data_IF_738971398539
#
_entry.id   IF_738971398539
#
_cell.length_a   1.000
_cell.length_b   1.000
_cell.length_c   1.000
_cell.angle_alpha   90.00
_cell.angle_beta   90.00
_cell.angle_gamma   90.00
#
_symmetry.space_group_name_H-M   'P 1'
#
loop_
_entity.id
_entity.type
_entity.pdbx_description
1 polymer ?
#
# COMPACT_ATOMS: atom_id res chain seq x y z
N UNK A 1 -11.17 19.33 42.04
CA UNK A 1 -11.96 20.75 41.67
C UNK A 1 -12.42 19.78 39.93
N UNK A 2 -13.75 19.90 40.11
CA UNK A 2 -14.17 19.27 38.63
C UNK A 2 -13.87 19.72 37.18
N UNK A 3 -12.95 18.91 36.66
CA UNK A 3 -12.88 19.85 35.26
C UNK A 3 -14.10 19.56 34.52
N UNK A 4 -15.11 20.18 34.12
CA UNK A 4 -16.05 19.74 32.90
C UNK A 4 -15.45 19.94 32.19
N UNK A 5 -15.29 18.67 31.19
CA UNK A 5 -15.02 18.61 30.05
C UNK A 5 -15.89 19.71 28.66
N UNK A 6 -15.16 20.65 27.98
CA UNK A 6 -15.84 21.22 27.48
C UNK A 6 -15.46 20.06 26.25
N UNK A 7 -17.04 19.37 25.90
CA UNK A 7 -16.98 19.07 24.50
C UNK A 7 -16.66 19.89 23.53
N UNK A 8 -16.20 19.67 22.52
CA UNK A 8 -16.01 20.85 21.14
C UNK A 8 -17.57 21.19 20.81
N UNK A 9 -17.58 22.68 21.07
CA UNK A 9 -18.97 23.06 20.14
C UNK A 9 -19.28 23.06 18.96
N UNK A 10 -19.78 22.12 18.14
CA UNK A 10 -19.92 22.29 16.45
C UNK A 10 -21.61 22.63 16.61
N UNK A 11 -21.54 23.73 15.40
CA UNK A 11 -22.85 23.88 14.71
C UNK A 11 -23.46 22.54 13.13
N UNK A 12 -24.08 21.87 13.89
CA UNK A 12 -24.47 20.98 12.81
C UNK A 12 -25.66 22.14 11.59
N UNK A 13 -25.63 21.52 9.96
CA UNK A 13 -26.21 21.92 9.55
C UNK A 13 -27.85 21.45 9.82
N UNK A 14 -28.70 22.00 9.26
CA UNK A 14 -30.05 21.87 9.99
C UNK A 14 -30.90 21.86 8.90
N UNK A 15 -31.98 21.18 9.03
CA UNK A 15 -33.08 20.49 8.14
C UNK A 15 -34.32 21.65 6.88
N UNK A 16 -33.94 22.73 7.80
CA UNK A 16 -34.47 24.19 7.60
C UNK A 16 -33.95 24.74 6.03
N UNK A 17 -32.77 24.37 5.91
CA UNK A 17 -31.46 24.91 4.96
C UNK A 17 -32.67 24.45 3.34
N UNK A 18 -33.39 25.81 3.34
CA UNK A 18 -33.75 26.07 1.83
C UNK A 18 -33.05 25.79 0.65
N UNK A 19 -33.38 24.61 -0.24
CA UNK A 19 -32.72 24.93 -1.63
C UNK A 19 -33.59 25.75 -2.65
N UNK A 20 -33.07 26.77 -3.44
CA UNK A 20 -33.84 26.99 -4.48
C UNK A 20 -34.05 26.14 -5.80
N UNK A 21 -33.79 24.90 -6.05
CA UNK A 21 -34.20 24.08 -7.09
C UNK A 21 -34.45 22.73 -6.44
N UNK A 22 -35.19 22.52 -6.97
CA UNK A 22 -36.00 20.80 -7.10
C UNK A 22 -35.31 19.76 -6.74
N UNK A 23 -34.52 19.93 -7.25
CA UNK A 23 -33.25 19.02 -7.00
C UNK A 23 -33.01 18.72 -6.15
N UNK A 24 -32.34 19.19 -5.12
CA UNK A 24 -32.07 19.21 -3.58
C UNK A 24 -32.88 18.77 -2.96
N UNK A 25 -32.17 18.58 -1.95
CA UNK A 25 -33.38 18.10 -0.51
C UNK A 25 -32.79 17.32 0.30
N UNK A 26 -33.70 17.57 1.54
CA UNK A 26 -32.93 16.50 2.89
C UNK A 26 -33.74 15.31 2.41
N UNK A 27 -32.97 14.00 2.70
CA UNK A 27 -32.84 12.85 2.78
C UNK A 27 -33.25 12.42 4.11
N UNK A 28 -32.37 12.72 4.90
CA UNK A 28 -32.60 12.27 6.12
C UNK A 28 -31.57 12.15 6.94
N UNK A 29 -31.22 11.93 8.27
CA UNK A 29 -30.44 12.17 9.21
C UNK A 29 -28.93 10.77 9.55
N UNK A 30 -28.01 11.05 9.41
CA UNK A 30 -26.64 10.36 9.69
C UNK A 30 -26.44 10.41 11.16
N UNK A 31 -26.02 9.48 11.87
CA UNK A 31 -26.15 7.94 11.35
C UNK A 31 -27.55 7.56 11.26
N UNK A 32 -27.89 6.47 9.95
CA UNK A 32 -29.44 5.76 9.99
C UNK A 32 -29.50 5.38 11.27
N UNK A 33 -30.86 5.70 11.60
CA UNK A 33 -31.38 5.41 12.48
C UNK A 33 -31.20 6.05 13.84
N UNK A 34 -30.38 7.30 14.06
CA UNK A 34 -30.63 8.62 15.02
C UNK A 34 -32.10 9.26 14.74
N UNK A 35 -32.21 9.28 16.01
CA UNK A 35 -32.96 10.04 16.30
C UNK A 35 -32.97 11.47 15.85
N UNK A 36 -34.14 12.27 15.11
CA UNK A 36 -33.83 13.72 14.08
C UNK A 36 -33.31 14.60 14.79
N UNK A 37 -33.42 14.64 16.01
CA UNK A 37 -32.53 15.80 17.18
C UNK A 37 -31.32 15.62 17.36
N UNK A 38 -30.51 14.03 17.43
CA UNK A 38 -29.31 13.84 17.68
C UNK A 38 -28.51 13.64 16.03
N UNK A 39 -28.80 13.34 15.45
CA UNK A 39 -28.02 13.36 14.23
C UNK A 39 -27.86 14.46 13.20
N UNK A 40 -27.08 13.99 12.05
CA UNK A 40 -27.11 15.41 11.32
C UNK A 40 -27.90 15.16 10.36
N UNK A 41 -28.42 16.45 9.41
CA UNK A 41 -28.78 16.12 8.06
C UNK A 41 -28.01 15.73 7.02
N UNK A 42 -28.26 14.64 6.12
CA UNK A 42 -28.03 14.34 4.76
C UNK A 42 -28.93 15.23 3.84
N UNK A 43 -28.07 15.72 2.95
CA UNK A 43 -28.60 16.16 1.66
C UNK A 43 -28.02 15.83 0.50
N UNK A 44 -29.59 15.50 -0.55
CA UNK A 44 -28.81 15.26 -1.65
C UNK A 44 -28.99 16.57 -2.18
N UNK A 45 -27.96 16.48 -3.64
CA UNK A 45 -27.51 17.92 -4.25
C UNK A 45 -27.66 17.32 -5.42
N UNK A 46 -28.56 18.27 -6.37
CA UNK A 46 -28.57 17.70 -7.79
C UNK A 46 -27.83 18.91 -8.42
N UNK A 47 -27.15 20.19 -8.18
CA UNK A 47 -26.25 20.83 -8.95
C UNK A 47 -25.08 21.07 -7.94
N UNK A 48 -23.89 21.53 -8.87
CA UNK A 48 -22.61 22.08 -7.68
C UNK A 48 -22.97 23.36 -7.27
N UNK A 49 -23.73 24.37 -7.42
CA UNK A 49 -24.35 25.62 -6.83
C UNK A 49 -24.70 25.51 -5.47
N UNK A 50 -25.74 24.30 -5.30
CA UNK A 50 -26.05 23.51 -4.04
C UNK A 50 -25.11 23.32 -3.32
N UNK A 51 -23.88 22.41 -3.91
CA UNK A 51 -23.20 21.53 -3.38
C UNK A 51 -21.72 22.69 -3.09
N UNK A 52 -21.91 24.01 -3.58
CA UNK A 52 -21.21 24.64 -2.85
C UNK A 52 -21.62 25.52 -2.16
N UNK A 53 -22.83 26.03 -1.86
CA UNK A 53 -23.71 26.86 -1.28
C UNK A 53 -23.45 26.33 0.43
N UNK A 54 -23.96 24.71 0.65
CA UNK A 54 -23.85 24.20 1.57
C UNK A 54 -22.34 23.68 2.21
N UNK A 55 -21.68 23.79 1.13
CA UNK A 55 -20.17 23.62 2.10
C UNK A 55 -19.67 25.15 2.16
N UNK A 56 -20.29 26.38 1.26
CA UNK A 56 -19.83 27.28 1.94
C UNK A 56 -20.63 28.32 3.14
N UNK A 57 -21.65 27.65 3.44
CA UNK A 57 -22.74 27.20 4.72
C UNK A 57 -22.35 26.92 6.18
N UNK A 58 -21.35 25.75 5.75
CA UNK A 58 -20.99 25.05 6.82
C UNK A 58 -20.02 25.88 7.17
N UNK A 59 -18.96 26.22 6.34
CA UNK A 59 -17.79 27.00 6.68
C UNK A 59 -18.51 28.36 7.52
N UNK A 60 -19.57 28.97 7.12
CA UNK A 60 -19.92 30.32 7.89
C UNK A 60 -20.57 29.75 8.92
N UNK A 61 -21.11 29.13 9.30
CA UNK A 61 -21.51 29.15 10.72
C UNK A 61 -20.78 28.37 11.64
N UNK A 62 -19.53 27.75 11.48
CA UNK A 62 -18.44 27.55 12.34
C UNK A 62 -17.23 28.11 12.09
N UNK A 63 -16.83 29.43 11.31
CA UNK A 63 -15.79 30.12 11.05
C UNK A 63 -14.98 30.58 12.64
N UNK A 64 -15.72 30.77 13.56
CA UNK A 64 -14.96 30.69 14.87
C UNK A 64 -14.50 29.58 15.36
N UNK A 65 -15.30 28.44 15.24
CA UNK A 65 -15.01 27.03 16.08
C UNK A 65 -13.88 26.28 15.47
N UNK A 66 -13.51 26.94 14.16
CA UNK A 66 -12.97 25.66 13.86
C UNK A 66 -12.58 25.35 12.32
N UNK A 67 -11.85 24.88 11.58
CA UNK A 67 -12.11 24.51 10.16
C UNK A 67 -12.50 23.28 9.75
N UNK A 68 -13.84 23.67 8.55
CA UNK A 68 -14.28 22.61 8.36
C UNK A 68 -13.51 21.47 7.13
N UNK A 69 -13.56 20.77 6.90
CA UNK A 69 -12.53 19.63 6.34
C UNK A 69 -13.89 18.74 5.95
N UNK A 70 -13.75 17.92 4.59
CA UNK A 70 -14.38 16.82 3.90
C UNK A 70 -14.14 16.06 3.75
N UNK A 71 -14.54 14.68 3.58
CA UNK A 71 -14.18 13.53 3.17
C UNK A 71 -15.27 12.85 2.19
N UNK A 72 -14.88 12.99 1.04
CA UNK A 72 -15.50 11.82 -0.04
C UNK A 72 -15.48 10.13 0.52
N UNK A 73 -17.26 9.68 0.61
CA UNK A 73 -16.58 8.06 0.44
C UNK A 73 -17.67 7.83 -0.88
N UNK A 74 -17.68 6.40 -1.25
CA UNK A 74 -18.67 5.80 -2.17
C UNK A 74 -19.37 5.25 -1.85
N UNK A 75 -19.92 4.92 -0.35
CA UNK A 75 -21.36 4.66 0.27
C UNK A 75 -20.75 5.03 1.43
N UNK A 76 -22.29 5.39 2.12
CA UNK A 76 -22.81 5.61 3.47
C UNK A 76 -22.31 4.17 4.14
N UNK A 77 -20.99 4.34 5.02
CA UNK A 77 -20.44 3.08 5.81
C UNK A 77 -20.97 3.33 7.12
N UNK A 78 -22.22 4.06 7.06
CA UNK A 78 -23.04 4.65 8.95
C UNK A 78 -21.71 4.93 9.97
N UNK A 79 -20.76 5.51 9.60
CA UNK A 79 -19.50 5.62 10.74
C UNK A 79 -18.47 5.49 10.33
N UNK A 80 -17.93 6.90 10.63
CA UNK A 80 -16.17 7.24 10.52
C UNK A 80 -15.33 6.86 11.41
N UNK A 81 -14.86 5.54 10.92
CA UNK A 81 -14.35 4.54 11.28
C UNK A 81 -12.72 4.26 10.94
N UNK A 82 -11.67 4.99 11.16
CA UNK A 82 -10.30 4.91 11.12
C UNK A 82 -9.91 3.05 10.30
N UNK A 83 -8.92 2.90 9.82
CA UNK A 83 -8.54 1.69 9.00
C UNK A 83 -7.42 0.95 10.20
N UNK A 84 -7.34 1.66 11.04
CA UNK A 84 -6.93 0.45 12.56
C UNK A 84 -7.87 0.10 13.34
N UNK A 85 -9.06 0.97 13.39
CA UNK A 85 -9.87 0.22 14.06
C UNK A 85 -10.99 -0.66 13.48
N UNK A 86 -10.74 -0.76 12.20
CA UNK A 86 -11.78 -1.24 10.79
C UNK A 86 -11.12 -2.86 11.01
N UNK A 87 -9.69 -3.00 10.44
CA UNK A 87 -9.04 -3.95 10.36
C UNK A 87 -8.06 -4.38 11.69
N UNK A 88 -7.59 -4.00 12.72
CA UNK A 88 -7.35 -4.21 13.85
C UNK A 88 -5.52 -4.22 13.38
N UNK A 89 -4.71 -4.21 11.93
CA UNK A 89 -3.88 -4.50 12.11
C UNK A 89 -2.67 -3.07 12.14
N UNK A 90 -2.71 -2.33 13.02
CA UNK A 90 -1.92 -1.09 13.38
C UNK A 90 -0.06 -1.51 13.27
N UNK A 91 0.24 -2.47 13.85
CA UNK A 91 1.78 -3.00 14.29
C UNK A 91 2.69 -2.46 13.65
N UNK A 92 2.49 -2.72 12.13
CA UNK A 92 3.08 -2.31 10.96
C UNK A 92 3.40 -0.54 10.93
N UNK A 93 2.52 0.04 11.01
CA UNK A 93 2.48 1.28 11.41
C UNK A 93 3.27 2.02 12.49
N UNK A 94 2.85 1.69 13.63
CA UNK A 94 3.02 1.46 14.93
C UNK A 94 4.93 1.61 14.37
N UNK A 95 5.57 0.26 14.60
CA UNK A 95 6.49 -0.07 14.06
C UNK A 95 7.54 1.17 13.20
N UNK A 96 7.06 1.19 11.87
CA UNK A 96 7.65 2.20 11.04
C UNK A 96 7.35 3.84 11.69
N UNK A 97 6.36 4.20 12.32
CA UNK A 97 6.33 4.99 13.28
C UNK A 97 7.47 5.51 13.92
N UNK A 98 7.87 4.34 14.86
CA UNK A 98 9.18 4.05 15.92
C UNK A 98 10.33 4.25 15.14
N UNK A 99 10.86 3.28 13.91
CA UNK A 99 12.07 3.39 13.63
C UNK A 99 11.68 4.94 12.71
N UNK A 100 11.30 5.24 12.47
CA UNK A 100 11.38 6.75 12.15
C UNK A 100 11.74 8.10 12.96
N UNK A 101 10.93 7.95 14.16
CA UNK A 101 11.36 8.52 15.45
C UNK A 101 12.53 8.27 16.18
N UNK A 102 12.70 6.84 15.63
CA UNK A 102 14.32 6.97 16.09
C UNK A 102 15.24 7.16 15.57
N UNK A 103 15.58 7.16 14.19
CA UNK A 103 15.81 7.78 13.47
C UNK A 103 16.44 9.29 13.02
N UNK A 104 17.44 9.66 13.66
CA UNK A 104 18.15 10.84 14.08
C UNK A 104 18.18 11.88 12.96
N UNK A 105 18.52 11.27 11.46
CA UNK A 105 18.53 11.75 10.25
C UNK A 105 16.95 11.97 9.60
N UNK A 106 16.74 10.67 9.91
CA UNK A 106 15.36 10.80 9.28
C UNK A 106 14.19 11.86 10.27
N UNK A 107 14.45 12.02 11.46
CA UNK A 107 14.09 13.22 12.17
C UNK A 107 14.01 14.31 11.91
N UNK A 108 15.50 14.20 11.29
CA UNK A 108 15.95 15.85 10.63
C UNK A 108 15.48 16.19 9.33
N UNK A 109 15.53 15.24 8.57
CA UNK A 109 15.65 15.17 7.30
C UNK A 109 13.52 15.31 7.30
N UNK A 110 12.85 15.07 7.94
CA UNK A 110 11.37 15.23 7.87
C UNK A 110 10.77 17.03 8.71
N UNK A 111 11.61 17.21 9.28
CA UNK A 111 11.91 18.80 10.16
C UNK A 111 11.13 18.70 11.73
N UNK A 112 11.14 17.28 11.90
CA UNK A 112 10.45 16.85 13.27
C UNK A 112 12.10 16.96 14.66
N UNK A 113 12.35 17.66 14.50
CA UNK A 113 13.73 17.60 15.49
C UNK A 113 13.54 19.21 16.27
N UNK A 114 12.38 19.56 16.05
CA UNK A 114 12.11 21.41 17.16
C UNK A 114 12.12 20.89 18.59
N UNK A 115 13.07 20.74 19.39
CA UNK A 115 12.59 20.64 20.48
C UNK A 115 12.62 22.13 21.28
N UNK A 116 12.20 22.80 20.93
CA UNK A 116 11.93 24.02 21.40
C UNK A 116 10.21 24.07 21.87
N UNK A 117 9.57 23.09 21.12
CA UNK A 117 8.11 22.44 21.21
C UNK A 117 7.72 21.51 22.57
N UNK A 118 6.96 22.42 23.62
CA UNK A 118 6.48 21.97 24.62
C UNK A 118 5.56 19.95 23.78
N UNK A 119 6.18 18.81 24.14
CA UNK A 119 5.77 17.85 24.46
C UNK A 119 6.67 17.39 22.77
N UNK A 120 7.89 17.50 22.59
CA UNK A 120 8.42 17.54 20.58
C UNK A 120 8.30 16.03 20.51
N UNK A 121 8.47 14.87 21.76
CA UNK A 121 8.30 13.71 21.58
C UNK A 121 6.89 13.15 20.49
N UNK A 122 5.60 13.29 21.46
CA UNK A 122 4.52 13.20 20.85
C UNK A 122 3.73 14.02 19.61
N UNK A 123 4.58 15.04 19.21
CA UNK A 123 4.28 16.02 18.13
C UNK A 123 5.07 15.08 17.18
N UNK A 124 6.48 14.93 16.94
CA UNK A 124 6.73 13.90 16.26
C UNK A 124 6.09 12.62 16.16
N UNK A 125 5.68 11.64 17.07
CA UNK A 125 4.91 10.65 16.62
C UNK A 125 3.81 11.37 16.02
N UNK A 126 3.25 12.16 16.21
CA UNK A 126 1.70 12.39 15.79
C UNK A 126 1.75 12.90 14.39
N UNK A 127 2.89 13.49 13.95
CA UNK A 127 3.31 14.07 12.49
C UNK A 127 3.75 12.37 11.23
N UNK A 128 4.55 11.59 12.42
CA UNK A 128 4.99 10.56 11.48
C UNK A 128 3.84 9.77 11.44
N UNK A 129 2.99 9.39 12.36
CA UNK A 129 1.35 8.21 11.91
C UNK A 129 0.95 9.67 11.15
N UNK A 130 0.67 10.38 11.21
CA UNK A 130 -0.01 11.14 10.11
C UNK A 130 0.32 11.26 8.74
N UNK A 131 1.82 11.13 8.24
CA UNK A 131 2.15 10.90 7.12
C UNK A 131 2.33 9.61 7.10
N UNK A 132 2.58 8.53 7.76
CA UNK A 132 2.23 6.91 7.78
C UNK A 132 0.94 6.66 7.03
N UNK A 133 0.22 7.37 7.83
CA UNK A 133 -1.26 7.41 7.61
C UNK A 133 -1.71 7.71 5.98
N UNK A 134 -1.53 8.56 5.46
CA UNK A 134 -1.72 9.70 4.43
C UNK A 134 -0.84 8.86 3.25
N UNK A 135 0.06 8.44 3.50
CA UNK A 135 0.41 7.35 2.32
C UNK A 135 -0.08 5.79 2.29
N UNK A 136 -0.73 5.68 2.99
CA UNK A 136 -1.83 4.56 3.05
C UNK A 136 -1.42 3.58 4.41
N UNK A 137 -0.61 3.61 5.36
CA UNK A 137 -0.61 2.80 6.34
C UNK A 137 -2.11 2.66 7.00
N UNK A 138 -1.98 1.80 8.20
CA UNK A 138 -3.50 1.32 8.75
C UNK A 138 -3.14 2.01 10.18
N UNK A 139 -3.43 3.20 10.50
CA UNK A 139 -3.75 3.86 11.86
C UNK A 139 -4.59 3.92 12.16
N UNK A 140 -4.37 4.54 13.41
CA UNK A 140 -6.36 5.18 14.08
C UNK A 140 -6.37 7.15 13.58
N UNK A 141 -5.69 6.99 12.66
CA UNK A 141 -6.14 8.63 12.57
C UNK A 141 -6.71 8.27 10.93
N UNK A 142 -7.59 10.12 10.89
CA UNK A 142 -8.43 10.06 9.70
C UNK A 142 -8.24 11.13 8.62
N UNK A 143 -7.97 10.25 7.94
CA UNK A 143 -7.78 11.48 6.57
C UNK A 143 -8.70 12.20 6.10
N UNK A 144 -8.90 13.77 5.79
CA UNK A 144 -9.80 14.87 5.36
C UNK A 144 -8.78 15.89 4.66
N UNK A 145 -9.60 16.18 3.64
CA UNK A 145 -9.21 17.48 2.86
C UNK A 145 -10.15 18.93 2.89
N UNK A 146 -9.44 19.56 2.62
CA UNK A 146 -9.77 21.32 2.78
C UNK A 146 -10.63 21.75 1.32
N UNK A 147 -10.50 20.53 0.71
CA UNK A 147 -11.11 21.29 -0.77
C UNK A 147 -12.12 20.16 -1.07
N UNK A 148 -13.52 20.38 -1.01
CA UNK A 148 -14.59 19.67 -1.01
C UNK A 148 -15.15 19.37 -2.71
N UNK A 149 -14.02 19.63 -3.62
CA UNK A 149 -14.00 18.90 -5.51
C UNK A 149 -12.89 17.59 -4.74
N UNK A 150 -11.98 17.94 -4.04
CA UNK A 150 -11.15 16.70 -3.30
C UNK A 150 -12.05 15.70 -2.95
N UNK A 151 -12.84 15.81 -1.99
CA UNK A 151 -13.75 15.28 -1.76
C UNK A 151 -14.42 14.36 -2.17
N UNK A 152 -14.99 14.98 -3.23
CA UNK A 152 -15.83 14.83 -4.60
C UNK A 152 -15.26 13.41 -5.38
N UNK A 153 -14.11 13.84 -5.52
CA UNK A 153 -13.01 13.06 -6.62
C UNK A 153 -12.95 11.72 -5.38
N UNK A 154 -12.41 11.67 -4.47
CA UNK A 154 -12.44 10.41 -3.66
C UNK A 154 -13.90 9.78 -3.26
N UNK A 155 -14.67 10.08 -3.17
CA UNK A 155 -16.20 9.63 -3.25
C UNK A 155 -16.61 9.09 -4.40
N UNK A 156 -16.25 9.64 -5.62
CA UNK A 156 -16.75 9.43 -7.17
C UNK A 156 -15.50 8.29 -7.43
N UNK A 157 -14.28 8.08 -6.93
CA UNK A 157 -13.48 6.84 -7.43
C UNK A 157 -13.50 5.83 -6.43
N UNK A 158 -13.50 4.64 -6.81
CA UNK A 158 -13.63 3.05 -6.12
C UNK A 158 -12.13 2.76 -6.19
N UNK A 159 -11.45 3.08 -4.89
CA UNK A 159 -10.47 1.80 -4.90
C UNK A 159 -10.20 0.76 -5.07
N UNK A 160 -9.28 -0.06 -5.97
CA UNK A 160 -9.23 -1.28 -6.63
C UNK A 160 -7.46 -1.17 -5.92
N UNK A 161 -7.46 -3.13 -5.59
CA UNK A 161 -6.24 -3.42 -4.67
C UNK A 161 -4.77 -2.50 -5.13
N UNK A 162 -4.88 -1.93 -6.21
CA UNK A 162 -3.71 -1.65 -6.85
C UNK A 162 -4.07 0.15 -7.37
N UNK A 163 -5.28 0.42 -7.68
CA UNK A 163 -5.56 1.77 -8.46
C UNK A 163 -6.79 1.99 -8.25
N UNK A 164 -6.80 3.81 -8.06
CA UNK A 164 -8.33 4.28 -8.13
C UNK A 164 -8.32 4.16 -9.68
N UNK A 165 -9.97 3.56 -9.45
CA UNK A 165 -10.84 3.46 -10.49
C UNK A 165 -11.93 4.52 -10.77
N UNK A 166 -12.38 5.72 -11.50
CA UNK A 166 -13.96 5.90 -11.52
C UNK A 166 -14.55 5.21 -11.73
N UNK A 167 -15.77 5.25 -10.96
CA UNK A 167 -16.69 4.26 -10.57
C UNK A 167 -17.99 3.64 -12.14
N UNK A 168 -17.71 2.74 -12.67
CA UNK A 168 -18.59 2.58 -13.49
C UNK A 168 -20.14 2.65 -13.49
N UNK A 169 -20.70 2.41 -12.24
CA UNK A 169 -22.06 2.29 -11.76
C UNK A 169 -22.33 4.20 -11.92
N UNK A 170 -23.28 4.02 -12.83
CA UNK A 170 -23.30 5.28 -13.52
C UNK A 170 -24.96 5.33 -12.22
N UNK A 171 -25.70 4.74 -11.76
CA UNK A 171 -26.76 4.87 -10.99
C UNK A 171 -26.54 4.70 -9.39
N UNK A 172 -25.38 5.17 -8.74
CA UNK A 172 -24.92 5.00 -7.23
C UNK A 172 -25.00 6.66 -6.73
N UNK A 173 -24.99 7.07 -5.40
CA UNK A 173 -24.68 8.09 -4.93
C UNK A 173 -23.48 7.72 -4.01
N UNK A 174 -22.57 8.68 -4.11
CA UNK A 174 -21.47 9.06 -3.28
C UNK A 174 -21.95 10.35 -1.73
N UNK A 175 -20.84 9.69 -0.86
CA UNK A 175 -21.26 11.03 -0.19
C UNK A 175 -20.02 12.22 0.54
N UNK A 176 -20.21 13.24 0.63
CA UNK A 176 -19.22 13.76 1.28
C UNK A 176 -19.54 14.39 2.81
N UNK A 177 -18.95 14.07 3.62
CA UNK A 177 -18.54 13.78 5.35
C UNK A 177 -18.28 15.44 5.40
N UNK A 178 -18.79 16.50 5.82
CA UNK A 178 -18.61 17.98 6.30
C UNK A 178 -17.82 17.38 7.68
N UNK A 179 -16.70 18.01 8.17
CA UNK A 179 -16.50 17.48 9.64
C UNK A 179 -15.44 18.68 10.16
N UNK A 180 -16.22 19.41 11.37
CA UNK A 180 -15.35 20.27 12.26
C UNK A 180 -14.20 20.10 13.08
N UNK A 181 -12.79 20.18 11.89
CA UNK A 181 -11.43 20.21 13.00
C UNK A 181 -11.98 21.07 13.92
N UNK A 182 -11.15 21.22 15.40
CA UNK A 182 -10.57 21.75 16.38
C UNK A 182 -9.34 22.25 15.69
N UNK A 183 -9.45 22.93 15.34
CA UNK A 183 -8.20 24.23 14.44
C UNK A 183 -8.19 25.62 14.88
N UNK A 184 -8.72 25.76 16.23
CA UNK A 184 -8.95 27.33 16.87
C UNK A 184 -8.17 26.49 18.11
N UNK A 185 -6.76 26.44 18.00
CA UNK A 185 -5.93 26.31 19.04
C UNK A 185 -4.89 26.58 18.49
N UNK A 186 -3.85 27.06 19.54
CA UNK A 186 -1.82 27.72 18.59
C UNK A 186 -1.88 26.20 18.01
N UNK A 187 -1.52 26.44 16.58
CA UNK A 187 -1.02 25.45 15.94
C UNK A 187 0.72 25.87 16.00
N UNK A 188 1.25 24.05 15.73
CA UNK A 188 2.52 24.58 15.82
C UNK A 188 2.86 24.02 14.54
N UNK A 189 3.63 24.58 13.82
CA UNK A 189 3.96 23.31 12.39
C UNK A 189 2.96 22.87 11.68
N UNK A 190 1.80 23.57 11.65
CA UNK A 190 0.71 23.44 11.01
C UNK A 190 -0.11 21.36 11.95
N UNK A 191 0.21 21.86 12.95
CA UNK A 191 -0.50 20.73 13.72
C UNK A 191 -1.25 21.68 14.97
N UNK A 192 -2.30 21.26 14.79
CA UNK A 192 -3.48 22.39 15.92
C UNK A 192 -3.25 21.11 17.42
N UNK A 193 -3.12 21.24 18.66
CA UNK A 193 -3.34 20.70 19.96
C UNK A 193 -5.02 20.47 20.48
N UNK A 194 -5.79 20.27 20.18
CA UNK A 194 -7.19 20.17 20.40
C UNK A 194 -7.45 19.52 21.36
N UNK A 195 -8.55 19.88 22.52
CA UNK A 195 -8.59 18.64 23.88
C UNK A 195 -8.69 17.12 23.60
N UNK A 196 -9.80 17.10 22.41
CA UNK A 196 -9.95 15.70 22.00
C UNK A 196 -8.80 14.85 21.09
N UNK A 197 -8.37 16.21 20.06
CA UNK A 197 -7.42 15.28 18.94
C UNK A 197 -6.41 16.36 19.04
N UNK A 198 -5.65 15.72 17.95
CA UNK A 198 -4.74 16.36 16.68
C UNK A 198 -5.18 16.65 15.68
N UNK A 199 -5.33 17.72 15.17
CA UNK A 199 -5.40 18.40 13.41
C UNK A 199 -4.26 18.41 13.27
N UNK A 200 -3.80 18.04 12.26
CA UNK A 200 -2.94 18.16 11.20
C UNK A 200 -2.80 18.55 9.57
N UNK A 201 -2.66 19.90 9.37
CA UNK A 201 -2.33 20.44 7.70
C UNK A 201 -0.87 19.47 7.05
N UNK A 202 -0.67 18.82 6.96
CA UNK A 202 0.53 18.08 6.08
C UNK A 202 1.24 18.98 5.54
N UNK A 203 0.66 19.79 4.90
CA UNK A 203 1.24 20.65 3.50
C UNK A 203 1.97 21.74 4.68
N UNK A 204 1.95 21.71 5.55
CA UNK A 204 2.56 22.93 6.89
C UNK A 204 3.33 21.87 7.43
N UNK A 205 2.91 20.90 8.24
CA UNK A 205 3.35 20.03 8.72
C UNK A 205 4.87 19.40 8.20
N UNK A 206 4.87 19.27 7.42
CA UNK A 206 6.30 18.21 6.91
C UNK A 206 6.38 19.07 5.61
N UNK A 207 8.12 18.85 5.47
CA UNK A 207 8.54 19.21 4.16
C UNK A 207 8.02 19.23 2.78
N UNK A 208 8.10 20.12 1.89
CA UNK A 208 7.54 20.26 0.45
C UNK A 208 8.19 19.21 -0.64
N UNK A 209 9.02 18.21 -0.02
CA UNK A 209 9.26 17.09 -1.04
C UNK A 209 8.34 15.71 -0.78
N UNK A 210 7.54 16.28 0.22
CA UNK A 210 6.30 15.22 0.25
C UNK A 210 5.16 15.93 -0.80
N UNK A 211 4.85 15.64 -1.59
CA UNK A 211 4.28 16.37 -3.08
C UNK A 211 2.69 15.41 -2.75
N UNK A 212 2.12 14.70 -2.22
CA UNK A 212 0.88 14.31 -2.11
C UNK A 212 0.28 14.81 -1.43
N UNK A 213 0.22 14.94 0.19
CA UNK A 213 -0.39 15.96 0.65
C UNK A 213 -0.55 17.69 0.17
N UNK A 214 0.42 18.30 -0.67
CA UNK A 214 -0.30 19.34 -1.30
C UNK A 214 -1.36 18.77 -2.53
N UNK A 215 -0.84 18.22 -2.96
CA UNK A 215 -1.89 17.15 -4.42
C UNK A 215 -3.42 17.05 -4.25
N UNK A 216 -3.46 16.71 -2.54
CA UNK A 216 -4.60 15.95 -2.25
C UNK A 216 -5.41 16.72 -1.33
N UNK A 217 -4.62 18.48 -0.78
CA UNK A 217 -5.34 19.05 0.11
C UNK A 217 -5.19 18.37 1.36
N UNK A 218 -4.44 17.84 1.56
CA UNK A 218 -4.26 16.37 2.86
C UNK A 218 -4.32 17.10 4.45
N UNK A 219 -5.29 16.99 5.01
CA UNK A 219 -4.93 16.83 6.45
C UNK A 219 -5.33 15.86 6.94
N UNK A 220 -4.80 15.20 8.55
CA UNK A 220 -5.14 14.31 9.30
C UNK A 220 -5.58 14.63 11.02
N UNK A 221 -6.94 13.64 11.19
CA UNK A 221 -6.72 14.26 12.42
C UNK A 221 -6.74 12.87 13.10
N UNK A 222 -5.86 12.73 14.56
CA UNK A 222 -5.62 11.74 15.33
C UNK A 222 -6.89 12.20 16.66
N UNK A 223 -7.17 11.42 17.16
CA UNK A 223 -8.33 11.17 18.47
C UNK A 223 -7.01 11.08 19.60
N UNK A 224 -6.56 12.04 20.62
CA UNK A 224 -5.57 11.53 21.64
C UNK A 224 -5.79 10.09 22.73
N UNK A 225 -7.18 10.06 22.82
CA UNK A 225 -7.49 9.04 23.75
C UNK A 225 -8.61 7.93 22.87
N UNK A 226 -7.52 6.63 22.77
CA UNK A 226 -7.95 5.60 21.51
C UNK A 226 -8.54 4.56 23.03
N UNK A 227 -9.18 4.43 23.61
CA UNK A 227 -9.95 3.21 23.92
C UNK A 227 -9.72 1.71 23.54
N UNK A 228 -9.18 1.06 23.74
CA UNK A 228 -8.98 -0.58 23.76
C UNK A 228 -9.13 -0.70 22.06
N UNK A 229 -8.66 0.22 21.01
CA UNK A 229 -8.81 0.31 19.91
C UNK A 229 -9.86 0.26 19.20
N UNK A 230 -10.92 0.95 19.66
CA UNK A 230 -12.32 1.68 19.38
C UNK A 230 -11.78 3.09 19.17
N UNK A 231 -12.40 3.55 17.72
CA UNK A 231 -12.09 4.87 17.50
C UNK A 231 -13.27 5.02 16.50
N UNK A 232 -13.94 6.38 16.67
CA UNK A 232 -14.69 6.82 15.29
C UNK A 232 -14.39 8.58 15.39
N UNK A 233 -14.86 9.23 14.52
CA UNK A 233 -14.97 10.18 14.21
C UNK A 233 -16.37 10.88 14.08
N UNK A 234 -17.55 10.13 14.22
CA UNK A 234 -18.52 10.85 14.18
C UNK A 234 -19.38 12.28 14.63
N UNK A 235 -18.55 12.62 15.94
CA UNK A 235 -19.04 13.00 16.53
C UNK A 235 -18.19 14.70 16.00
N UNK A 236 -17.48 15.02 15.11
CA UNK A 236 -17.28 15.95 14.18
C UNK A 236 -17.74 16.12 13.50
N UNK A 237 -18.77 14.95 13.05
CA UNK A 237 -19.63 15.77 11.75
C UNK A 237 -20.77 16.68 11.39
N UNK A 238 -20.98 17.66 11.18
CA UNK A 238 -21.60 18.70 11.11
C UNK A 238 -22.42 18.59 9.84
N UNK A 239 -22.42 17.52 8.74
CA UNK A 239 -23.78 17.69 7.76
C UNK A 239 -23.30 16.95 6.52
N UNK A 240 -23.50 15.95 5.91
CA UNK A 240 -23.71 14.71 4.90
C UNK A 240 -24.26 15.71 4.05
N UNK A 241 -23.52 15.11 2.43
CA UNK A 241 -23.61 15.44 1.48
C UNK A 241 -24.07 14.47 0.34
N UNK A 242 -25.22 13.90 -0.13
CA UNK A 242 -25.40 12.75 -0.85
C UNK A 242 -25.26 12.92 -2.47
N UNK A 243 -24.89 12.82 -3.12
CA UNK A 243 -24.34 13.49 -4.61
C UNK A 243 -24.70 12.18 -5.82
N UNK A 244 -25.50 11.82 -6.66
CA UNK A 244 -24.97 11.47 -7.79
C UNK A 244 -23.88 11.32 -8.21
N UNK A 245 -23.30 9.75 -9.13
CA UNK A 245 -21.67 9.63 -9.29
C UNK A 245 -22.07 10.11 -10.83
N UNK A 246 -22.88 10.15 -11.58
CA UNK A 246 -23.22 11.03 -12.73
C UNK A 246 -22.44 12.45 -12.58
N UNK A 247 -23.42 12.88 -11.63
CA UNK A 247 -23.25 14.31 -11.02
C UNK A 247 -21.92 14.69 -10.60
N UNK A 248 -21.59 13.82 -10.38
CA UNK A 248 -20.08 14.51 -9.55
C UNK A 248 -19.22 14.39 -10.61
N UNK A 249 -19.28 12.88 -11.79
CA UNK A 249 -18.26 12.77 -12.97
C UNK A 249 -18.49 14.23 -13.49
N UNK A 250 -19.59 14.42 -14.27
CA UNK A 250 -19.66 15.29 -14.85
C UNK A 250 -19.16 17.23 -14.41
N UNK A 251 -19.35 17.18 -12.90
CA UNK A 251 -18.93 18.38 -12.40
C UNK A 251 -16.96 18.32 -12.17
N UNK A 252 -16.73 17.22 -11.85
CA UNK A 252 -15.32 16.74 -12.06
C UNK A 252 -14.96 16.99 -13.46
N UNK A 253 -15.67 17.02 -14.22
CA UNK A 253 -15.07 17.28 -15.71
C UNK A 253 -14.48 15.56 -16.56
N UNK A 254 -15.52 14.54 -15.94
CA UNK A 254 -15.22 13.49 -16.37
C UNK A 254 -13.78 12.59 -16.16
N UNK A 255 -13.16 13.42 -15.40
CA UNK A 255 -11.71 13.09 -15.12
C UNK A 255 -10.79 14.14 -15.49
N UNK A 256 -11.46 15.00 -16.53
CA UNK A 256 -9.65 15.90 -17.08
C UNK A 256 -8.99 16.76 -15.74
N UNK A 257 -9.96 17.22 -14.98
CA UNK A 257 -9.72 18.06 -14.07
C UNK A 257 -8.74 17.91 -12.88
N UNK A 258 -9.57 16.41 -12.38
CA UNK A 258 -8.72 15.84 -10.99
C UNK A 258 -8.08 14.37 -11.93
N UNK A 259 -6.71 14.18 -12.41
CA UNK A 259 -6.21 13.09 -12.58
C UNK A 259 -5.93 12.16 -11.52
N UNK A 260 -5.86 10.59 -11.60
CA UNK A 260 -5.39 9.79 -10.29
C UNK A 260 -3.69 10.34 -10.62
N UNK A 261 -3.00 10.55 -10.99
CA UNK A 261 -1.41 11.00 -11.50
C UNK A 261 -1.08 12.20 -10.66
N UNK A 262 -2.22 13.04 -10.55
CA UNK A 262 -2.00 14.55 -9.56
C UNK A 262 -2.42 14.28 -8.30
N UNK A 263 -3.41 13.17 -8.26
CA UNK A 263 -3.68 12.98 -6.84
C UNK A 263 -2.51 12.23 -6.12
N UNK A 264 -2.11 11.13 -6.82
CA UNK A 264 -0.92 9.85 -6.18
C UNK A 264 0.54 10.64 -6.98
N UNK A 265 0.80 11.11 -6.60
CA UNK A 265 2.17 11.79 -7.52
C UNK A 265 3.26 10.17 -6.94
N UNK A 266 3.84 9.90 -8.63
CA UNK A 266 4.88 8.94 -8.46
C UNK A 266 6.04 9.07 -7.31
N UNK A 267 6.56 7.86 -6.90
CA UNK A 267 7.50 8.06 -5.91
C UNK A 267 8.99 8.80 -6.82
N UNK A 268 8.94 8.70 -8.03
CA UNK A 268 9.72 9.48 -8.49
C UNK A 268 9.83 10.94 -9.05
N UNK A 269 8.62 11.85 -8.38
CA UNK A 269 8.35 12.87 -8.45
C UNK A 269 8.14 13.18 -6.87
N UNK A 270 7.08 12.38 -5.87
CA UNK A 270 7.10 12.56 -4.68
C UNK A 270 8.52 11.90 -3.73
N UNK A 271 9.40 12.83 -3.62
CA UNK A 271 10.87 12.17 -2.73
C UNK A 271 10.44 11.80 -1.32
N UNK A 272 9.40 12.20 -0.88
CA UNK A 272 9.33 11.58 0.50
C UNK A 272 8.36 10.45 0.60
N UNK A 273 7.67 10.25 -0.43
CA UNK A 273 6.89 8.45 -0.55
C UNK A 273 8.10 7.60 -1.21
N UNK A 274 9.32 8.34 -1.55
CA UNK A 274 10.71 7.27 -2.13
C UNK A 274 10.67 7.25 -0.90
N UNK A 275 11.41 7.96 0.17
CA UNK A 275 12.46 7.39 1.55
C UNK A 275 11.14 7.07 2.57
N UNK A 276 9.87 6.62 1.84
CA UNK A 276 9.20 5.83 3.41
C UNK A 276 9.02 4.57 2.69
N UNK A 277 9.32 4.60 1.05
CA UNK A 277 9.15 3.32 0.87
C UNK A 277 10.73 2.53 0.98
N UNK A 278 11.92 2.94 1.11
CA UNK A 278 13.01 2.85 1.12
C UNK A 278 13.21 2.27 2.66
N UNK A 279 12.36 2.83 3.41
CA UNK A 279 12.63 3.00 4.83
C UNK A 279 12.00 1.31 5.25
N UNK A 280 10.90 1.30 4.65
CA UNK A 280 10.01 0.03 4.64
C UNK A 280 10.79 -0.60 4.26
N UNK A 281 11.49 -1.43 2.89
CA UNK A 281 12.50 -1.88 2.50
C UNK A 281 13.28 -2.75 3.56
N UNK A 282 14.18 -1.62 4.29
CA UNK A 282 15.32 -1.75 5.43
C UNK A 282 14.67 -2.62 6.51
N UNK A 283 13.69 -1.96 6.94
CA UNK A 283 13.04 -1.83 8.38
C UNK A 283 12.69 -4.23 8.20
N UNK A 284 12.79 -4.55 6.96
CA UNK A 284 12.72 -5.96 7.45
C UNK A 284 11.41 -6.53 7.56
N UNK A 285 10.52 -5.95 7.19
CA UNK A 285 8.90 -5.60 7.16
C UNK A 285 8.09 -6.30 5.64
N UNK A 286 8.73 -7.51 5.18
CA UNK A 286 8.84 -8.20 3.63
C UNK A 286 7.20 -8.49 3.87
N UNK A 287 6.64 -9.07 4.71
CA UNK A 287 5.32 -9.44 4.38
C UNK A 287 4.13 -8.48 4.17
N UNK A 288 4.57 -6.84 4.37
CA UNK A 288 3.24 -6.28 4.59
C UNK A 288 3.56 -5.03 3.77
N UNK A 289 4.43 -5.54 2.65
CA UNK A 289 3.99 -4.37 1.44
C UNK A 289 3.01 -4.59 0.34
N UNK A 290 1.92 -5.78 0.46
CA UNK A 290 0.73 -5.55 0.44
C UNK A 290 0.30 -4.92 0.65
N UNK A 291 -0.33 -3.83 1.79
CA UNK A 291 -0.95 -2.93 2.79
C UNK A 291 -0.81 -1.42 2.60
N UNK A 292 0.58 -1.73 2.68
CA UNK A 292 0.31 0.36 2.92
C UNK A 292 0.40 0.89 1.59
N UNK A 293 0.64 0.45 0.24
CA UNK A 293 0.46 1.31 -0.83
C UNK A 293 0.16 0.70 -2.07
N UNK A 294 -1.23 1.37 -2.36
CA UNK A 294 -2.10 0.90 -2.90
C UNK A 294 -2.20 0.91 -4.65
N UNK A 295 -1.03 1.08 -5.39
CA UNK A 295 -0.83 1.93 -6.24
C UNK A 295 0.20 0.83 -7.49
N UNK A 296 -0.39 0.71 -8.02
CA UNK A 296 0.54 -0.12 -9.80
C UNK A 296 1.90 0.29 -9.39
N UNK A 297 2.64 1.43 -9.40
CA UNK A 297 3.73 1.81 -9.29
C UNK A 297 4.98 1.54 -8.39
N UNK A 298 3.62 1.66 -7.33
CA UNK A 298 4.55 1.46 -6.35
C UNK A 298 5.08 -0.57 -6.00
N UNK A 299 3.65 -1.24 -6.76
CA UNK A 299 4.40 -2.81 -6.50
C UNK A 299 5.62 -2.79 -7.45
N UNK A 300 6.01 -2.03 -8.54
CA UNK A 300 6.95 -2.03 -9.52
C UNK A 300 8.35 -1.66 -8.57
N UNK A 301 8.19 -0.35 -7.96
CA UNK A 301 9.60 -0.02 -7.33
C UNK A 301 9.81 -1.16 -6.40
N UNK A 302 8.43 -1.65 -5.53
CA UNK A 302 9.12 -2.44 -4.62
C UNK A 302 9.80 -3.92 -5.38
N UNK A 303 8.94 -4.09 -6.14
CA UNK A 303 9.89 -5.70 -6.82
C UNK A 303 11.29 -5.14 -7.60
N UNK A 304 11.23 -3.89 -8.08
CA UNK A 304 12.58 -3.81 -8.69
C UNK A 304 13.54 -3.59 -7.39
N UNK A 305 13.45 -3.09 -5.84
CA UNK A 305 14.30 -3.32 -4.98
C UNK A 305 14.73 -4.64 -4.53
N UNK A 306 13.39 -5.33 -4.39
CA UNK A 306 13.76 -6.61 -3.88
C UNK A 306 14.48 -7.69 -4.81
N UNK A 307 14.60 -7.62 -5.49
CA UNK A 307 16.14 -8.31 -5.92
C UNK A 307 17.37 -7.55 -6.40
N UNK A 308 18.20 -8.07 -6.41
CA UNK A 308 19.77 -7.49 -7.02
C UNK A 308 19.64 -7.46 -8.56
N UNK A 309 19.67 -6.75 -9.05
CA UNK A 309 20.41 -6.30 -10.53
C UNK A 309 21.86 -4.94 -10.00
N UNK A 310 22.96 -5.45 -10.96
CA UNK A 310 24.23 -4.65 -10.62
C UNK A 310 24.26 -3.35 -11.30
N UNK A 311 23.39 -3.49 -12.57
CA UNK A 311 23.40 -2.48 -13.75
C UNK A 311 21.98 -2.45 -14.41
N UNK A 312 21.02 -1.39 -13.34
CA UNK A 312 19.32 -1.39 -13.71
C UNK A 312 19.37 -0.52 -15.37
N UNK A 313 20.35 -0.16 -15.67
CA UNK A 313 20.01 0.73 -16.85
C UNK A 313 19.75 -0.30 -18.60
N UNK A 314 20.86 -1.30 -18.01
CA UNK A 314 20.54 -2.63 -19.23
C UNK A 314 18.76 -3.25 -19.11
N UNK A 315 18.40 -2.97 -20.09
CA UNK A 315 17.14 -4.06 -20.54
C UNK A 315 17.49 -5.10 -20.68
N UNK A 316 17.14 -6.19 -20.06
CA UNK A 316 17.22 -7.84 -19.80
C UNK A 316 16.01 -8.28 -20.36
N UNK A 317 15.60 -8.80 -21.13
CA UNK A 317 14.99 -9.57 -22.13
C UNK A 317 14.94 -11.10 -22.37
N UNK A 318 13.97 -11.65 -22.02
CA UNK A 318 13.33 -13.64 -22.77
C UNK A 318 14.21 -13.39 -23.76
N UNK A 319 15.48 -14.79 -23.48
CA UNK A 319 15.34 -14.66 -25.36
C UNK A 319 14.97 -15.97 -25.77
N UNK A 320 13.77 -16.61 -24.75
CA UNK A 320 13.32 -17.75 -24.94
C UNK A 320 11.68 -16.93 -24.76
N UNK A 321 10.77 -16.95 -25.51
CA UNK A 321 9.08 -16.97 -25.14
C UNK A 321 8.83 -17.45 -23.80
N UNK A 322 8.04 -17.38 -22.36
CA UNK A 322 7.55 -17.28 -21.41
C UNK A 322 6.53 -17.09 -21.03
N UNK A 323 5.76 -17.77 -21.26
CA UNK A 323 4.22 -17.60 -21.41
C UNK A 323 3.73 -18.22 -20.01
N UNK A 324 2.97 -17.43 -19.54
CA UNK A 324 2.17 -17.82 -17.84
C UNK A 324 0.90 -17.11 -18.20
N UNK A 325 0.03 -18.00 -17.74
CA UNK A 325 -1.35 -17.64 -18.04
C UNK A 325 -1.80 -17.04 -19.09
N UNK A 326 -1.03 -17.39 -20.40
CA UNK A 326 -1.61 -16.55 -21.69
C UNK A 326 -0.92 -15.33 -21.71
N UNK A 327 0.05 -14.97 -20.70
CA UNK A 327 0.69 -13.34 -20.77
C UNK A 327 2.22 -14.09 -21.19
N UNK A 328 2.44 -13.36 -21.93
CA UNK A 328 3.99 -13.14 -22.32
C UNK A 328 5.17 -12.42 -21.07
N UNK A 329 5.77 -12.83 -20.39
CA UNK A 329 6.95 -12.12 -19.67
C UNK A 329 8.12 -11.88 -20.23
N UNK A 330 7.44 -10.01 -20.38
CA UNK A 330 8.23 -8.77 -20.99
C UNK A 330 10.08 -8.55 -20.34
N UNK A 331 9.89 -9.00 -18.90
CA UNK A 331 10.87 -8.42 -18.15
C UNK A 331 11.29 -9.43 -17.13
N UNK A 332 12.65 -9.27 -15.98
CA UNK A 332 13.18 -9.77 -15.35
C UNK A 332 11.79 -9.20 -14.17
N UNK A 333 11.10 -7.97 -13.91
CA UNK A 333 10.24 -7.62 -13.11
C UNK A 333 9.23 -8.58 -12.97
N UNK A 334 8.59 -8.60 -14.60
CA UNK A 334 7.33 -9.52 -14.99
C UNK A 334 7.36 -11.02 -14.23
N UNK A 335 8.81 -11.64 -14.21
CA UNK A 335 9.07 -12.76 -13.96
C UNK A 335 9.17 -13.02 -12.13
N UNK A 336 9.92 -11.92 -11.75
CA UNK A 336 9.83 -11.70 -10.38
C UNK A 336 8.55 -11.59 -9.87
N UNK A 337 7.64 -10.80 -10.28
CA UNK A 337 5.92 -10.16 -9.75
C UNK A 337 5.18 -12.33 -9.49
N UNK A 338 5.68 -12.96 -10.62
CA UNK A 338 4.99 -14.07 -10.53
C UNK A 338 5.55 -14.81 -9.75
N UNK A 339 6.99 -14.91 -9.37
CA UNK A 339 7.71 -15.62 -8.39
C UNK A 339 6.86 -15.55 -7.18
N UNK A 340 7.17 -14.37 -6.81
CA UNK A 340 6.78 -13.87 -5.48
C UNK A 340 5.18 -14.22 -4.98
N UNK A 341 4.24 -13.87 -6.37
CA UNK A 341 2.74 -14.64 -6.29
C UNK A 341 2.33 -16.19 -6.39
N UNK A 342 3.22 -16.60 -7.49
CA UNK A 342 2.52 -18.05 -7.52
C UNK A 342 3.35 -19.34 -8.22
N UNK A 343 5.02 -18.64 -7.90
CA UNK A 343 6.18 -19.44 -8.65
C UNK A 343 6.80 -20.28 -7.14
N UNK A 344 6.81 -19.65 -5.91
CA UNK A 344 7.36 -19.81 -5.08
C UNK A 344 6.43 -20.39 -4.21
N UNK A 345 6.90 -21.71 -3.66
CA UNK A 345 6.29 -22.71 -3.17
C UNK A 345 7.01 -23.59 -2.18
N UNK A 346 6.70 -24.44 -1.23
CA UNK A 346 7.14 -25.45 -0.79
C UNK A 346 7.73 -26.56 -1.40
N UNK A 347 7.04 -26.65 -2.53
CA UNK A 347 7.66 -28.05 -3.72
C UNK A 347 8.87 -27.39 -4.26
N UNK A 348 8.74 -26.30 -4.55
CA UNK A 348 10.20 -25.55 -5.42
C UNK A 348 11.24 -25.52 -4.65
N UNK A 349 11.16 -25.75 -3.76
CA UNK A 349 12.37 -25.71 -2.84
C UNK A 349 13.70 -26.25 -3.20
N UNK A 350 14.68 -26.11 -2.81
CA UNK A 350 15.61 -27.21 -3.03
C UNK A 350 15.83 -27.78 -1.51
N UNK A 351 15.29 -29.34 -1.86
CA UNK A 351 14.96 -30.11 -0.62
C UNK A 351 16.57 -30.64 -0.12
N UNK A 352 16.74 -29.98 1.16
CA UNK A 352 17.31 -30.90 2.19
C UNK A 352 17.15 -31.04 3.31
N UNK A 353 17.16 -32.40 3.98
CA UNK A 353 16.45 -32.85 5.36
C UNK A 353 16.21 -32.05 6.50
N UNK A 354 16.64 -30.76 6.67
CA UNK A 354 17.05 -29.73 7.02
C UNK A 354 16.61 -28.32 7.12
N UNK A 355 15.33 -28.37 5.97
CA UNK A 355 15.18 -26.74 5.85
C UNK A 355 14.07 -26.51 6.90
N UNK A 356 13.85 -25.58 7.33
CA UNK A 356 12.56 -25.35 7.94
C UNK A 356 11.23 -24.91 7.41
N UNK A 357 9.82 -25.35 7.67
CA UNK A 357 9.01 -25.24 6.84
C UNK A 357 9.14 -23.76 6.09
N UNK A 358 7.97 -24.00 5.42
CA UNK A 358 7.97 -23.09 4.04
C UNK A 358 6.88 -21.83 4.87
N UNK A 359 7.50 -20.57 4.49
CA UNK A 359 7.06 -19.24 5.01
C UNK A 359 6.32 -18.62 3.83
N UNK A 360 5.08 -18.15 3.86
CA UNK A 360 4.26 -17.27 2.95
C UNK A 360 4.99 -16.17 2.92
N UNK A 361 5.91 -15.56 4.01
CA UNK A 361 6.11 -14.23 4.27
C UNK A 361 7.36 -13.69 3.75
N UNK A 362 7.62 -15.24 3.72
CA UNK A 362 9.46 -15.16 2.75
C UNK A 362 9.61 -16.49 2.04
N UNK A 363 8.19 -16.32 0.82
CA UNK A 363 8.64 -16.98 -0.17
C UNK A 363 9.54 -17.53 -0.98
N UNK A 364 10.78 -16.39 -1.04
CA UNK A 364 12.24 -16.67 -1.66
C UNK A 364 13.67 -17.79 -1.04
N UNK A 365 12.71 -17.95 0.29
CA UNK A 365 14.06 -18.98 1.43
C UNK A 365 13.78 -20.05 0.63
N UNK A 366 15.11 -20.39 0.40
CA UNK A 366 15.51 -22.15 -0.27
C UNK A 366 15.35 -21.60 -1.90
N UNK A 367 15.21 -20.69 -2.61
CA UNK A 367 13.95 -20.63 -3.69
C UNK A 367 15.52 -20.36 -4.98
N UNK A 368 16.87 -20.13 -4.44
CA UNK A 368 18.11 -19.30 -5.40
C UNK A 368 18.35 -20.68 -6.01
N UNK A 369 18.36 -21.70 -6.17
CA UNK A 369 18.76 -22.82 -7.13
C UNK A 369 17.81 -22.64 -8.58
N UNK A 370 16.40 -23.22 -8.05
CA UNK A 370 15.92 -23.90 -9.04
C UNK A 370 15.19 -22.37 -9.97
N UNK A 371 15.28 -20.83 -9.07
CA UNK A 371 15.27 -19.49 -9.54
C UNK A 371 16.19 -19.33 -10.70
N UNK A 372 17.58 -19.30 -10.37
CA UNK A 372 19.01 -19.30 -11.24
C UNK A 372 18.62 -20.10 -12.20
N UNK A 373 18.26 -21.11 -12.12
CA UNK A 373 18.03 -22.29 -13.67
C UNK A 373 17.24 -21.48 -14.65
N UNK A 374 16.05 -21.11 -13.75
CA UNK A 374 14.81 -20.64 -14.80
C UNK A 374 14.95 -19.46 -15.02
N UNK A 375 15.93 -18.26 -14.70
CA UNK A 375 16.37 -17.23 -15.23
C UNK A 375 17.35 -17.81 -16.33
N UNK A 376 18.60 -18.36 -16.62
CA UNK A 376 19.40 -19.05 -17.20
C UNK A 376 18.24 -19.51 -18.39
N UNK A 377 17.37 -20.61 -18.05
CA UNK A 377 16.79 -20.91 -19.43
C UNK A 377 16.07 -19.98 -19.91
N UNK A 378 15.64 -18.71 -19.44
CA UNK A 378 14.57 -18.04 -20.48
C UNK A 378 15.14 -16.23 -20.72
N UNK A 379 16.22 -16.13 -19.71
CA UNK A 379 16.79 -14.72 -19.88
C UNK A 379 18.62 -14.97 -20.48
N UNK A 380 18.94 -16.37 -20.51
CA UNK A 380 19.98 -16.84 -20.75
C UNK A 380 20.97 -16.75 -20.27
N UNK A 381 22.59 -16.12 -19.60
CA UNK A 381 23.54 -15.83 -19.13
C UNK A 381 23.89 -17.34 -18.33
N UNK A 382 24.77 -16.87 -17.23
CA UNK A 382 25.53 -18.42 -16.76
C UNK A 382 25.26 -18.07 -15.33
N UNK A 383 24.82 -18.97 -14.61
CA UNK A 383 24.44 -19.19 -13.07
C UNK A 383 26.04 -19.00 -12.54
N UNK A 384 25.75 -18.47 -11.35
CA UNK A 384 26.66 -18.63 -10.31
C UNK A 384 26.36 -18.72 -8.87
N UNK A 385 27.35 -18.56 -8.18
CA UNK A 385 27.51 -18.82 -6.82
C UNK A 385 28.31 -18.66 -5.58
N UNK A 386 27.60 -18.22 -4.58
CA UNK A 386 28.46 -17.81 -3.53
C UNK A 386 27.88 -19.12 -2.40
N UNK A 387 28.78 -19.13 -1.47
CA UNK A 387 28.94 -20.05 -0.11
C UNK A 387 28.37 -18.19 0.97
N UNK A 388 26.71 -18.66 1.75
CA UNK A 388 26.26 -17.78 2.50
C UNK A 388 25.80 -18.39 3.95
N UNK A 389 26.37 -18.88 4.61
CA UNK A 389 26.45 -19.04 5.98
C UNK A 389 26.42 -20.63 6.09
N UNK A 390 26.82 -21.15 5.46
CA UNK A 390 27.45 -22.48 5.43
C UNK A 390 26.23 -23.19 4.43
N UNK A 391 25.55 -22.59 3.05
CA UNK A 391 24.84 -22.69 2.23
C UNK A 391 25.41 -22.16 0.83
N UNK A 392 24.97 -22.83 0.20
CA UNK A 392 25.77 -22.05 -1.23
C UNK A 392 24.10 -22.00 -1.65
N UNK A 393 24.36 -20.28 -2.29
CA UNK A 393 23.54 -19.55 -3.03
C UNK A 393 23.43 -18.80 -4.24
N UNK A 394 22.61 -19.45 -5.19
CA UNK A 394 22.55 -19.00 -6.64
C UNK A 394 21.79 -18.06 -7.37
N UNK A 395 22.81 -17.48 -8.31
CA UNK A 395 22.21 -16.18 -8.76
C UNK A 395 22.98 -15.98 -10.51
N UNK A 396 22.73 -15.58 -11.03
CA UNK A 396 22.50 -14.99 -12.76
C UNK A 396 23.89 -13.98 -13.05
N UNK A 397 24.57 -14.46 -13.73
CA UNK A 397 25.23 -13.29 -14.58
C UNK A 397 24.75 -13.00 -16.24
N UNK A 398 24.36 -11.77 -16.68
CA UNK A 398 23.69 -11.90 -17.98
C UNK A 398 24.08 -10.84 -18.80
N UNK A 399 24.97 -10.59 -19.42
CA UNK A 399 25.99 -9.94 -20.15
C UNK A 399 26.71 -8.98 -19.44
N UNK A 400 27.31 -9.43 -18.66
CA UNK A 400 28.65 -8.67 -17.29
C UNK A 400 27.31 -8.19 -16.12
N UNK A 401 25.92 -8.46 -16.11
CA UNK A 401 24.78 -8.07 -15.35
C UNK A 401 24.57 -9.04 -14.26
N UNK A 402 24.98 -8.69 -12.95
CA UNK A 402 24.76 -9.77 -11.51
C UNK A 402 23.31 -9.56 -11.46
N UNK A 403 22.13 -10.65 -11.88
CA UNK A 403 21.40 -10.55 -11.32
C UNK A 403 20.66 -11.81 -10.57
N UNK A 404 19.87 -11.62 -9.00
CA UNK A 404 19.89 -12.37 -8.31
C UNK A 404 17.98 -12.03 -7.89
N UNK A 405 16.89 -12.59 -8.23
CA UNK A 405 15.86 -12.63 -8.19
C UNK A 405 15.71 -13.15 -6.31
N UNK A 406 16.37 -14.05 -5.66
CA UNK A 406 16.32 -14.32 -4.37
C UNK A 406 17.27 -13.36 -3.70
N UNK A 407 17.32 -12.29 -3.53
CA UNK A 407 18.73 -11.55 -3.25
C UNK A 407 17.94 -11.26 -1.45
N UNK A 408 16.79 -11.69 -1.37
CA UNK A 408 16.04 -11.08 0.38
C UNK A 408 16.90 -12.41 0.90
N UNK A 409 17.00 -13.37 0.51
CA UNK A 409 17.38 -14.55 1.01
C UNK A 409 18.93 -14.75 1.79
N UNK A 410 19.82 -13.60 1.19
CA UNK A 410 20.96 -13.00 2.01
C UNK A 410 20.74 -11.83 1.88
N UNK A 411 20.37 -10.85 2.41
CA UNK A 411 20.18 -9.35 2.46
C UNK A 411 20.34 -9.02 3.84
N UNK A 412 20.27 -10.16 4.71
CA UNK A 412 20.25 -9.70 6.38
C UNK A 412 21.33 -10.36 6.70
N UNK A 413 22.31 -10.89 5.69
CA UNK A 413 23.40 -11.51 6.23
C UNK A 413 24.78 -10.61 5.55
N UNK A 414 24.54 -9.87 5.03
CA UNK A 414 25.51 -8.80 4.56
C UNK A 414 26.09 -7.43 4.58
N UNK A 415 27.18 -7.60 5.62
CA UNK A 415 27.20 -6.31 5.78
C UNK A 415 28.53 -5.23 4.60
N UNK A 416 28.54 -6.25 3.70
CA UNK A 416 29.72 -5.85 2.69
C UNK A 416 28.84 -6.30 1.26
N UNK A 417 29.33 -6.23 -0.05
CA UNK A 417 28.83 -6.45 -1.37
C UNK A 417 28.50 -7.45 -1.42
N UNK A 418 27.06 -8.46 -1.27
CA UNK A 418 27.39 -9.66 -1.37
C UNK A 418 28.11 -10.53 -2.73
N UNK A 419 28.66 -9.68 -4.11
CA UNK A 419 28.77 -10.32 -5.12
C UNK A 419 30.25 -9.90 -5.44
N UNK A 420 30.84 -9.43 -4.55
CA UNK A 420 31.96 -9.53 -4.54
C UNK A 420 32.77 -10.45 -5.43
N UNK A 421 33.76 -10.14 -6.77
CA UNK A 421 33.90 -10.70 -7.59
C UNK A 421 35.40 -11.90 -7.58
N UNK A 422 36.04 -11.65 -6.10
CA UNK A 422 37.11 -12.47 -5.74
C UNK A 422 36.14 -13.60 -5.21
N UNK A 423 34.69 -13.94 -4.52
CA UNK A 423 33.98 -14.92 -4.09
C UNK A 423 32.84 -15.73 -4.68
N UNK A 424 32.75 -15.13 -6.07
CA UNK A 424 31.78 -15.70 -7.46
C UNK A 424 32.61 -17.03 -7.84
N UNK A 425 31.73 -17.97 -7.80
CA UNK A 425 32.60 -18.97 -8.91
C UNK A 425 31.12 -19.24 -10.05
N UNK A 426 31.38 -19.49 -10.90
CA UNK A 426 30.40 -19.84 -12.33
C UNK A 426 30.67 -21.00 -12.06
N UNK A 427 29.19 -21.69 -12.63
CA UNK A 427 28.54 -23.17 -12.76
C UNK A 427 28.29 -23.30 -13.96
N UNK A 428 28.98 -23.91 -14.38
CA UNK A 428 29.23 -24.57 -16.26
C UNK A 428 28.10 -25.38 -16.74
N UNK A 429 27.76 -26.23 -16.00
CA UNK A 429 26.21 -26.87 -15.51
C UNK A 429 25.97 -27.31 -14.54
N UNK A 430 24.06 -26.97 -14.43
CA UNK A 430 23.49 -27.56 -13.08
C UNK A 430 23.71 -28.76 -12.91
N UNK A 431 24.03 -29.82 -11.37
CA UNK A 431 23.67 -30.59 -11.12
C UNK A 431 21.95 -31.18 -11.46
N UNK A 432 22.23 -32.48 -11.04
CA UNK A 432 21.06 -32.93 -11.25
C UNK A 432 20.41 -32.84 -10.56
N UNK A 433 20.34 -32.02 -9.12
CA UNK A 433 19.27 -32.14 -8.11
C UNK A 433 18.66 -30.40 -8.68
N UNK A 434 19.45 -29.53 -9.28
CA UNK A 434 18.75 -28.16 -9.67
C UNK A 434 18.38 -28.53 -10.73
N UNK A 435 18.26 -29.72 -12.03
CA UNK A 435 17.10 -30.09 -13.02
C UNK A 435 15.94 -30.63 -12.18
N UNK A 436 15.93 -31.16 -11.10
CA UNK A 436 14.49 -31.64 -10.67
C UNK A 436 13.72 -30.46 -9.91
N UNK A 437 14.55 -29.86 -9.50
CA UNK A 437 13.85 -28.37 -9.01
C UNK A 437 13.27 -27.32 -10.23
N UNK A 438 14.27 -27.42 -11.50
CA UNK A 438 13.47 -26.74 -12.43
C UNK A 438 12.02 -27.19 -12.92
N UNK A 439 12.55 -28.54 -12.97
CA UNK A 439 11.19 -28.93 -13.66
C UNK A 439 9.59 -28.70 -12.57
N UNK A 440 10.06 -28.72 -11.24
CA UNK A 440 9.15 -28.65 -10.26
C UNK A 440 8.66 -27.24 -10.35
N UNK A 441 9.68 -26.16 -10.40
CA UNK A 441 9.41 -24.98 -10.76
C UNK A 441 8.43 -24.16 -11.77
N UNK A 442 8.71 -25.45 -12.71
CA UNK A 442 7.56 -25.03 -14.69
C UNK A 442 6.67 -25.58 -13.89
N UNK A 443 6.39 -26.63 -13.40
CA UNK A 443 5.23 -27.12 -13.04
C UNK A 443 4.27 -26.30 -12.42
N UNK A 444 4.65 -25.63 -11.54
CA UNK A 444 3.94 -24.81 -10.61
C UNK A 444 3.82 -23.23 -11.86
N UNK A 445 4.17 -23.00 -12.23
CA UNK A 445 4.24 -21.72 -13.61
C UNK A 445 2.86 -22.60 -14.23
N UNK A 446 3.16 -23.47 -14.56
CA UNK A 446 2.41 -24.04 -15.36
C UNK A 446 0.60 -24.23 -14.79
N UNK A 447 0.75 -25.03 -13.61
CA UNK A 447 -0.34 -25.14 -12.63
C UNK A 447 -1.28 -23.47 -12.22
N UNK A 448 -0.61 -22.73 -12.30
CA UNK A 448 -1.31 -21.34 -12.45
C UNK A 448 -2.19 -20.78 -13.31
N UNK A 449 -2.50 -22.06 -14.50
CA UNK A 449 -3.73 -21.90 -15.51
C UNK A 449 -3.31 -22.11 -16.79
N UNK A 450 -2.63 -23.26 -16.88
CA UNK A 450 -2.19 -23.58 -18.27
C UNK A 450 -2.58 -25.18 -18.38
N UNK A 451 -3.03 -25.60 -19.73
CA UNK A 451 -3.61 -26.90 -19.71
C UNK A 451 -2.66 -28.38 -19.23
N UNK A 452 -3.05 -28.85 -18.30
CA UNK A 452 -2.56 -30.22 -17.77
C UNK A 452 -1.51 -31.15 -18.92
N UNK A 453 -1.81 -30.71 -20.25
CA UNK A 453 -1.44 -32.14 -21.73
C UNK A 453 -0.11 -31.33 -21.81
N UNK A 454 0.11 -30.18 -21.64
CA UNK A 454 1.82 -29.94 -22.10
C UNK A 454 3.15 -30.48 -21.09
N UNK A 455 2.47 -30.56 -20.10
CA UNK A 455 3.58 -31.01 -18.32
C UNK A 455 3.68 -32.31 -18.12
N UNK A 456 3.17 -32.96 -18.83
CA UNK A 456 3.39 -34.72 -18.61
C UNK A 456 4.73 -35.08 -18.81
N UNK A 457 5.51 -35.72 -17.72
CA UNK A 457 6.82 -35.91 -18.03
C UNK A 457 7.24 -37.25 -18.69
N UNK A 458 7.72 -37.48 -19.59
CA UNK A 458 7.59 -38.39 -20.59
C UNK A 458 8.74 -39.49 -20.07
N UNK A 459 8.00 -40.57 -18.82
CA UNK A 459 9.05 -41.49 -18.02
C UNK A 459 8.64 -42.53 -19.00
N UNK A 460 8.75 -42.93 -20.02
CA UNK A 460 9.10 -44.53 -20.00
C UNK A 460 10.22 -44.93 -19.56
N UNK A 461 9.63 -45.62 -18.34
CA UNK A 461 10.35 -46.53 -17.71
C UNK A 461 10.66 -47.90 -18.33
N UNK A 462 11.99 -48.22 -19.02
CA UNK A 462 12.42 -48.97 -19.46
C UNK A 462 12.61 -50.13 -18.51
N UNK A 463 11.38 -50.99 -18.26
CA UNK A 463 11.93 -52.14 -17.54
C UNK A 463 12.61 -53.14 -18.46
N UNK A 464 13.44 -53.11 -17.25
CA UNK A 464 14.65 -54.00 -18.20
C UNK A 464 14.27 -55.45 -17.48
N UNK A 465 13.98 -56.40 -18.47
CA UNK A 465 13.50 -57.48 -17.74
C UNK A 465 14.33 -58.37 -16.69
N UNK A 466 13.81 -58.90 -16.00
CA UNK A 466 14.42 -59.64 -14.94
C UNK A 466 15.17 -60.87 -15.14
N UNK A 467 16.45 -61.55 -14.94
CA UNK A 467 17.20 -62.76 -15.41
C UNK A 467 16.47 -63.82 -14.82
N UNK A 468 16.32 -64.92 -16.18
CA UNK A 468 15.30 -65.61 -15.81
C UNK A 468 16.60 -66.98 -14.52
N UNK A 469 16.13 -67.43 -13.12
CA UNK A 469 16.65 -68.15 -12.93
C UNK A 469 16.37 -69.46 -13.44
N UNK A 470 18.05 -70.00 -13.73
CA UNK A 470 17.69 -71.67 -14.07
C UNK A 470 17.67 -72.43 -13.39
N UNK A 471 16.83 -73.30 -13.32
CA UNK A 471 16.51 -74.36 -12.25
C UNK A 471 17.37 -75.62 -13.15
N UNK A 472 18.61 -75.99 -12.41
CA UNK A 472 19.42 -77.04 -12.71
C UNK A 472 18.92 -77.86 -11.51
N UNK A 473 18.56 -78.92 -12.63
CA UNK A 473 17.93 -80.24 -11.76
C UNK A 473 19.75 -81.12 -10.98
N UNK A 474 19.71 -81.40 -9.86
CA UNK A 474 19.61 -82.68 -9.67
C UNK A 474 19.20 -82.80 -7.93
#
# INVERSE_FOLDING_TARGET
MMTGGHTMKVIKLRKSHSFSRQESFFVGSWPKGANADDGVPIFHVGSYHDFNGLVGYAKFLNASLGTVLYRGQTKDYGSLVPSGAREGNVAVSQSLTADICADADMVKAFQLNDRSIDGWKEYQQVITEAIIQHYGGNTYCMDFVDNHWCALWFGANKFQKDHYQIRTDECGSLYVYLYLADTNTTAVRGMHIGEESYTVDLRKAIPSFFQRPASQHGWVVRKRNILDGKCNYDDGVIGVIEVNVSDAKAWLGNGELLSQENFFPSYEIDQGYRVLLERQHRSGLGSTYKKLLPVKTIRNYHLEKSFYCSDRSKEIRPVKPLLIKGKEVQSLIDLYAILLTCGWRENSRSATKSVPEWNEDAPWEYQSAPTALLVQQYFGGDICSRVCLNRTHYFNEIDGVVIDLTFLEIFQMANTSPYDSAKIKNLGRPKQTMRNNVVLLNHLLCNCGIDDRVCAPTTKRNKRPAPKRRSGAR
#
